data_IF_091373250252
#
_entry.id   IF_091373250252
#
_cell.length_a   1.000
_cell.length_b   1.000
_cell.length_c   1.000
_cell.angle_alpha   90.00
_cell.angle_beta   90.00
_cell.angle_gamma   90.00
#
_symmetry.space_group_name_H-M   'P 1'
#
loop_
_entity.id
_entity.type
_entity.pdbx_description
1 polymer ?
#
# COMPACT_ATOMS: atom_id res chain seq x y z
N UNK A 1 -1.08 6.04 -4.48
CA UNK A 1 -2.13 7.27 -4.34
C UNK A 1 -1.33 8.61 -3.61
N UNK A 2 -0.87 8.19 -1.92
CA UNK A 2 -0.53 9.37 -1.33
C UNK A 2 1.06 10.07 -1.87
N UNK A 3 1.52 8.80 -2.82
CA UNK A 3 2.86 9.81 -3.72
C UNK A 3 2.82 10.55 -5.12
N UNK A 4 1.12 10.30 -4.86
CA UNK A 4 0.79 11.28 -6.55
C UNK A 4 1.85 10.96 -8.05
N UNK A 5 1.93 9.54 -7.78
CA UNK A 5 2.51 8.93 -8.62
C UNK A 5 1.48 8.13 -10.06
N UNK A 6 1.67 7.94 -11.18
CA UNK A 6 1.41 7.26 -12.12
C UNK A 6 0.83 6.36 -11.56
N UNK A 7 -0.35 5.37 -11.10
CA UNK A 7 -1.38 6.16 -12.10
C UNK A 7 -2.68 7.01 -11.24
N UNK A 8 -1.89 7.34 -9.93
CA UNK A 8 -2.63 8.49 -9.34
C UNK A 8 -2.33 9.51 -9.37
N UNK A 9 -1.89 9.96 -10.48
CA UNK A 9 -1.08 11.24 -10.80
C UNK A 9 -2.09 12.44 -11.00
N UNK A 10 -2.72 12.82 -10.23
CA UNK A 10 -3.93 13.75 -10.38
C UNK A 10 -3.49 15.65 -10.20
N UNK A 11 -2.84 15.92 -9.50
CA UNK A 11 -2.08 16.94 -9.12
C UNK A 11 -0.90 17.75 -10.29
N UNK A 12 -0.76 16.99 -10.70
CA UNK A 12 0.32 16.88 -11.80
C UNK A 12 -0.28 17.41 -13.50
N UNK A 13 -1.99 16.90 -13.61
CA UNK A 13 -2.41 16.47 -14.70
C UNK A 13 -4.12 16.88 -14.41
N UNK A 14 -4.49 17.87 -13.90
CA UNK A 14 -6.27 17.88 -13.47
C UNK A 14 -6.08 19.75 -14.06
N UNK A 15 -4.47 20.47 -14.14
CA UNK A 15 -4.92 21.61 -14.44
C UNK A 15 -4.62 21.93 -15.37
N UNK A 16 -5.62 21.18 -16.60
CA UNK A 16 -5.84 21.86 -17.69
C UNK A 16 -4.96 22.23 -18.84
N UNK A 17 -3.74 21.63 -19.46
CA UNK A 17 -3.61 21.71 -20.74
C UNK A 17 -1.79 21.78 -21.07
N UNK A 18 -1.58 21.95 -19.83
CA UNK A 18 -0.14 22.01 -19.62
C UNK A 18 0.41 21.80 -18.28
N UNK A 19 1.81 20.89 -17.97
CA UNK A 19 1.73 20.35 -17.06
C UNK A 19 2.52 21.16 -15.81
N UNK A 20 1.51 21.33 -15.10
CA UNK A 20 1.29 22.15 -14.31
C UNK A 20 2.94 23.06 -13.36
N UNK A 21 3.30 21.97 -12.15
CA UNK A 21 4.22 22.52 -11.46
C UNK A 21 5.80 22.87 -12.33
N UNK A 22 5.45 21.72 -13.12
CA UNK A 22 6.86 21.32 -14.61
C UNK A 22 6.73 22.88 -15.47
N UNK A 23 5.94 23.67 -15.47
CA UNK A 23 6.16 24.98 -15.95
C UNK A 23 6.04 26.15 -15.32
N UNK A 24 5.47 26.49 -14.23
CA UNK A 24 5.52 27.16 -13.02
C UNK A 24 6.36 27.36 -12.17
N UNK A 25 7.70 26.14 -11.94
CA UNK A 25 8.98 26.39 -11.17
C UNK A 25 9.87 25.89 -12.09
N UNK A 26 11.19 26.98 -11.78
CA UNK A 26 12.37 26.70 -12.61
C UNK A 26 13.69 26.31 -11.81
N UNK A 27 14.61 25.39 -12.13
CA UNK A 27 15.83 24.92 -12.32
C UNK A 27 15.76 24.93 -10.40
N UNK A 28 15.98 25.82 -9.23
CA UNK A 28 16.32 25.37 -8.31
C UNK A 28 14.89 24.61 -7.17
N UNK A 29 13.94 25.17 -7.68
CA UNK A 29 12.74 25.40 -7.21
C UNK A 29 11.90 23.68 -7.76
N UNK A 30 12.32 23.41 -9.13
CA UNK A 30 12.01 22.11 -9.54
C UNK A 30 12.97 21.06 -9.23
N UNK A 31 13.90 21.20 -8.75
CA UNK A 31 14.62 20.06 -8.70
C UNK A 31 14.47 19.65 -6.90
N UNK A 32 13.88 20.74 -6.21
CA UNK A 32 13.28 20.45 -4.93
C UNK A 32 12.03 19.08 -4.81
N UNK A 33 11.06 20.19 -5.66
CA UNK A 33 10.10 18.58 -6.16
C UNK A 33 10.32 17.73 -6.44
N UNK A 34 11.29 17.50 -7.21
CA UNK A 34 11.70 16.05 -7.71
C UNK A 34 12.50 15.18 -6.83
N UNK A 35 13.19 16.01 -6.05
CA UNK A 35 13.80 15.38 -4.61
C UNK A 35 13.21 15.03 -4.09
N UNK A 36 11.96 15.80 -3.85
CA UNK A 36 10.94 15.67 -2.50
C UNK A 36 9.86 14.36 -2.80
N UNK A 37 9.64 14.12 -3.90
CA UNK A 37 8.88 12.82 -5.45
C UNK A 37 9.59 11.81 -4.71
N UNK A 38 10.61 12.07 -5.02
CA UNK A 38 11.76 10.53 -4.99
C UNK A 38 11.93 10.33 -3.35
N UNK A 39 11.76 11.17 -2.65
CA UNK A 39 12.32 10.76 -1.20
C UNK A 39 11.27 9.94 -0.95
N UNK A 40 10.15 10.86 -0.80
CA UNK A 40 8.60 10.21 -0.55
C UNK A 40 8.22 8.81 -1.18
N UNK A 41 8.99 8.62 -2.44
CA UNK A 41 8.75 7.29 -3.07
C UNK A 41 9.94 6.38 -1.89
N UNK A 42 10.60 6.78 -1.53
CA UNK A 42 11.80 5.49 -1.22
C UNK A 42 11.51 5.63 0.24
N UNK A 43 10.78 6.78 1.28
CA UNK A 43 10.52 7.04 2.55
C UNK A 43 9.12 5.86 2.45
N UNK A 44 7.97 5.83 1.87
CA UNK A 44 7.07 5.37 1.51
C UNK A 44 7.39 3.50 1.21
N UNK A 45 8.12 3.75 0.98
CA UNK A 45 9.11 2.00 0.20
C UNK A 45 9.31 1.43 1.77
N UNK A 46 10.58 2.28 2.48
CA UNK A 46 10.84 1.79 3.70
C UNK A 46 9.62 1.74 4.88
N UNK A 47 8.42 2.41 4.94
CA UNK A 47 7.85 2.37 5.73
C UNK A 47 6.84 0.78 5.42
N UNK A 48 6.64 0.82 4.09
CA UNK A 48 5.66 -0.32 3.10
C UNK A 48 7.00 -1.66 3.96
N UNK A 49 8.76 -1.89 3.45
CA UNK A 49 9.34 -2.95 4.34
C UNK A 49 8.96 -3.27 5.21
N UNK A 50 8.97 -2.46 6.43
CA UNK A 50 8.82 -2.41 8.40
C UNK A 50 7.57 -2.69 8.66
N UNK A 51 6.42 -2.46 7.73
CA UNK A 51 5.21 -2.74 8.82
C UNK A 51 4.67 -4.02 7.96
N UNK A 52 5.20 -4.61 6.95
CA UNK A 52 4.53 -6.01 6.43
C UNK A 52 5.63 -6.51 6.23
N UNK A 53 7.17 -6.38 6.04
CA UNK A 53 8.16 -7.41 5.55
C UNK A 53 8.81 -7.52 6.47
N UNK A 54 8.68 -7.22 7.64
CA UNK A 54 9.23 -7.10 9.32
C UNK A 54 10.76 -6.17 8.78
N UNK A 55 10.87 -5.42 8.29
CA UNK A 55 11.96 -4.36 8.09
C UNK A 55 13.48 -5.33 8.08
N UNK A 56 14.32 -5.08 9.06
CA UNK A 56 15.83 -5.69 8.88
C UNK A 56 15.50 -7.15 9.26
N UNK A 57 14.62 -7.68 9.41
CA UNK A 57 14.90 -9.07 10.27
C UNK A 57 14.89 -10.28 9.03
N UNK A 58 15.43 -11.30 9.29
CA UNK A 58 15.13 -12.55 8.51
C UNK A 58 14.35 -13.78 8.03
N UNK A 59 14.12 -14.36 7.92
CA UNK A 59 13.43 -16.12 8.34
C UNK A 59 13.98 -16.85 8.86
N UNK A 60 14.28 -16.59 10.42
CA UNK A 60 15.18 -17.68 11.11
C UNK A 60 15.62 -16.44 12.28
N UNK A 61 16.28 -17.38 13.06
CA UNK A 61 16.99 -16.94 14.00
C UNK A 61 17.94 -16.11 14.36
N UNK A 62 18.16 -15.46 13.43
CA UNK A 62 19.79 -14.49 12.53
C UNK A 62 19.68 -13.58 13.56
N UNK A 63 18.82 -13.11 13.85
CA UNK A 63 18.79 -11.04 14.37
C UNK A 63 18.00 -11.60 16.17
N UNK A 64 18.28 -12.53 16.46
CA UNK A 64 17.58 -12.40 18.28
C UNK A 64 17.85 -11.37 19.43
N UNK A 65 18.67 -10.22 19.17
CA UNK A 65 19.16 -9.65 20.24
C UNK A 65 18.14 -8.48 20.08
N UNK A 66 17.50 -8.56 21.20
CA UNK A 66 17.14 -7.31 21.97
C UNK A 66 17.89 -7.26 23.03
N UNK A 67 16.81 -5.62 23.11
CA UNK A 67 17.56 -4.92 24.11
C UNK A 67 16.96 -5.18 25.70
N UNK A 68 17.19 -5.57 26.32
CA UNK A 68 16.45 -5.99 27.96
C UNK A 68 17.75 -5.23 28.88
N UNK A 69 16.61 -4.62 29.91
CA UNK A 69 17.57 -4.24 31.26
C UNK A 69 18.72 -3.76 30.80
N UNK A 70 18.87 -2.57 29.74
CA UNK A 70 20.34 -1.88 29.38
C UNK A 70 21.32 -3.18 28.81
N UNK A 71 20.90 -3.96 28.26
CA UNK A 71 21.94 -5.27 27.90
C UNK A 71 21.56 -5.61 26.22
N UNK A 72 22.13 -6.46 25.49
CA UNK A 72 21.95 -6.77 24.37
C UNK A 72 22.01 -8.18 24.35
N UNK A 73 20.42 -8.77 24.33
CA UNK A 73 20.65 -10.39 24.81
C UNK A 73 20.01 -11.09 23.66
N UNK A 74 20.57 -12.59 23.36
CA UNK A 74 20.00 -12.95 22.51
C UNK A 74 18.83 -14.16 22.89
N UNK A 75 18.80 -14.27 23.94
CA UNK A 75 17.68 -15.41 24.49
C UNK A 75 18.06 -14.92 25.99
N UNK A 76 17.31 -16.07 26.78
CA UNK A 76 16.85 -16.39 28.24
C UNK A 76 17.59 -18.17 28.04
N UNK A 77 18.80 -18.58 29.24
CA UNK A 77 19.02 -20.22 29.28
C UNK A 77 17.42 -20.60 30.06
N UNK A 78 17.49 -21.89 30.38
CA UNK A 78 17.01 -22.62 31.01
C UNK A 78 16.76 -22.31 32.27
N UNK A 79 17.74 -21.87 33.22
CA UNK A 79 17.89 -21.10 34.32
C UNK A 79 17.18 -19.55 34.08
N UNK A 80 17.00 -18.75 33.16
CA UNK A 80 16.46 -17.65 33.13
C UNK A 80 17.90 -16.80 33.23
N UNK A 81 18.86 -16.93 32.84
CA UNK A 81 20.39 -16.08 33.07
C UNK A 81 20.28 -15.49 31.64
N UNK A 82 20.67 -14.71 31.16
CA UNK A 82 20.23 -13.39 29.48
C UNK A 82 21.70 -14.10 28.79
N UNK A 83 21.66 -14.53 27.83
CA UNK A 83 22.47 -15.06 27.07
C UNK A 83 22.79 -13.54 25.95
N UNK A 84 24.14 -13.27 26.40
CA UNK A 84 24.54 -11.75 25.81
C UNK A 84 24.97 -11.84 24.44
N UNK A 85 24.08 -11.56 23.65
CA UNK A 85 24.38 -11.31 22.32
C UNK A 85 25.82 -11.48 21.15
N UNK A 86 25.86 -12.16 20.80
CA UNK A 86 27.57 -12.16 19.87
C UNK A 86 27.32 -10.91 19.14
N UNK A 87 28.12 -9.93 19.08
CA UNK A 87 28.58 -8.69 18.18
C UNK A 87 28.69 -8.96 16.93
N UNK A 88 28.08 -9.61 15.79
CA UNK A 88 29.27 -9.68 14.54
C UNK A 88 28.77 -8.74 14.02
N UNK A 89 29.86 -8.25 13.51
CA UNK A 89 29.48 -6.94 12.69
C UNK A 89 29.10 -7.73 11.03
N UNK A 90 29.21 -8.71 10.83
CA UNK A 90 28.71 -8.98 9.43
C UNK A 90 27.59 -9.06 9.15
N UNK A 91 27.04 -9.99 10.76
CA UNK A 91 25.32 -9.75 10.79
C UNK A 91 24.68 -8.90 10.61
N UNK A 92 25.64 -7.38 11.00
CA UNK A 92 24.17 -6.48 11.24
C UNK A 92 24.72 -5.83 9.48
N UNK A 93 25.56 -6.07 8.99
CA UNK A 93 25.25 -5.39 7.56
C UNK A 93 25.05 -6.34 6.44
N UNK A 94 24.51 -7.88 6.96
CA UNK A 94 23.40 -8.90 6.29
C UNK A 94 21.77 -7.84 7.02
N UNK A 95 21.43 -8.03 7.85
CA UNK A 95 20.49 -7.39 8.16
C UNK A 95 20.27 -5.88 7.37
N UNK A 96 21.06 -4.67 7.21
CA UNK A 96 21.18 -3.98 6.79
C UNK A 96 21.04 -4.14 5.25
N UNK A 97 21.40 -4.63 4.73
CA UNK A 97 21.07 -5.43 3.21
C UNK A 97 20.10 -5.87 2.94
N UNK A 98 19.56 -6.82 4.16
CA UNK A 98 18.36 -7.03 3.32
C UNK A 98 17.14 -6.28 3.81
N UNK A 99 17.37 -5.03 4.55
CA UNK A 99 16.54 -3.93 4.55
C UNK A 99 16.62 -3.44 3.09
N UNK A 100 17.66 -2.77 2.76
CA UNK A 100 17.94 -2.30 1.66
C UNK A 100 17.17 -2.95 0.59
N UNK A 101 17.47 -4.06 0.25
CA UNK A 101 16.92 -4.85 -0.31
C UNK A 101 15.29 -5.20 -0.58
N UNK A 102 14.97 -5.19 0.52
CA UNK A 102 13.22 -5.33 0.91
C UNK A 102 12.70 -3.29 0.48
N UNK A 103 13.61 -2.59 0.58
CA UNK A 103 13.32 -1.91 0.17
C UNK A 103 13.24 -1.01 -1.17
N UNK A 104 14.38 -1.57 -1.93
CA UNK A 104 14.71 -1.79 -3.62
C UNK A 104 13.55 -2.79 -4.25
N UNK A 105 13.11 -3.42 -3.29
CA UNK A 105 11.87 -4.35 -4.44
C UNK A 105 10.84 -3.68 -4.09
N UNK A 106 10.02 -2.86 -3.17
CA UNK A 106 8.99 -1.85 -3.31
C UNK A 106 9.28 -0.52 -4.21
N UNK A 107 10.57 -0.09 -4.19
CA UNK A 107 10.85 1.06 -5.11
C UNK A 107 11.08 0.12 -6.80
N UNK A 108 11.07 -0.72 -6.84
CA UNK A 108 11.07 -1.97 -8.36
C UNK A 108 9.35 -1.76 -8.48
N UNK A 109 8.77 -2.44 -7.28
CA UNK A 109 7.52 -2.41 -7.34
C UNK A 109 6.54 -0.94 -8.17
N UNK A 110 6.79 -0.32 -7.44
CA UNK A 110 6.23 1.49 -7.95
C UNK A 110 6.43 1.46 -9.33
N UNK A 111 7.91 1.65 -10.13
CA UNK A 111 8.40 1.81 -11.47
C UNK A 111 7.87 0.44 -11.92
N UNK A 112 7.39 -0.75 -11.83
CA UNK A 112 6.73 -1.41 -12.41
C UNK A 112 5.16 -1.55 -12.52
N UNK A 113 4.87 -0.66 -11.42
CA UNK A 113 3.29 -0.32 -11.73
C UNK A 113 2.74 0.72 -12.44
N UNK A 114 4.14 1.73 -12.64
CA UNK A 114 3.95 2.99 -13.56
C UNK A 114 3.81 2.09 -14.82
N UNK A 115 4.46 1.46 -15.16
CA UNK A 115 4.32 0.92 -16.49
C UNK A 115 3.49 -0.43 -16.99
N UNK A 116 2.58 -0.74 -15.97
CA UNK A 116 1.35 -1.44 -15.84
C UNK A 116 0.36 -0.98 -16.54
N UNK A 117 0.20 -0.21 -15.48
CA UNK A 117 -1.58 0.24 -15.13
C UNK A 117 -2.06 0.99 -15.70
N UNK A 118 -3.02 1.43 -16.59
CA UNK A 118 -3.34 2.88 -17.25
C UNK A 118 -3.78 3.68 -16.10
N UNK A 119 -4.02 5.05 -16.52
CA UNK A 119 -4.27 6.30 -15.64
C UNK A 119 -5.71 6.20 -15.32
N UNK A 120 -5.99 6.56 -13.83
CA UNK A 120 -7.34 6.58 -13.34
C UNK A 120 -8.20 7.65 -13.49
N UNK A 121 -8.92 8.11 -13.46
CA UNK A 121 -9.90 9.14 -13.26
C UNK A 121 -10.04 9.42 -11.70
N UNK A 122 -9.45 10.91 -11.26
CA UNK A 122 -10.44 11.54 -10.13
C UNK A 122 -11.56 10.95 -9.11
N UNK A 123 -12.66 10.91 -10.18
CA UNK A 123 -14.35 10.37 -9.65
C UNK A 123 -14.21 9.07 -9.36
N UNK A 124 -13.02 7.95 -9.85
CA UNK A 124 -12.91 6.79 -9.80
C UNK A 124 -12.24 6.41 -8.59
N UNK A 125 -10.79 6.89 -8.37
CA UNK A 125 -9.90 6.78 -7.10
C UNK A 125 -10.33 7.18 -5.54
N UNK A 126 -11.57 8.17 -5.76
CA UNK A 126 -12.26 8.96 -4.82
C UNK A 126 -13.51 7.57 -4.60
N UNK A 127 -14.20 7.09 -5.48
CA UNK A 127 -14.98 6.36 -5.56
C UNK A 127 -14.58 4.58 -4.64
N UNK A 128 -13.30 4.93 -4.97
CA UNK A 128 -12.22 3.50 -4.86
C UNK A 128 -12.02 3.28 -3.34
N UNK A 129 -11.49 4.77 -2.92
CA UNK A 129 -10.74 5.11 -1.37
C UNK A 129 -12.16 4.83 -0.75
N UNK A 130 -13.41 5.90 -1.02
CA UNK A 130 -14.50 5.79 0.17
C UNK A 130 -15.05 4.78 -0.04
N UNK A 131 -15.61 3.90 -0.94
CA UNK A 131 -16.86 2.91 -1.00
C UNK A 131 -16.30 1.52 -0.72
N UNK A 132 -14.91 1.18 -0.79
CA UNK A 132 -14.24 0.41 -0.59
C UNK A 132 -12.98 -0.08 -0.06
N UNK A 133 -12.00 1.22 0.33
CA UNK A 133 -10.78 0.69 0.63
C UNK A 133 -10.70 1.37 2.64
N UNK A 134 -11.99 1.84 3.06
CA UNK A 134 -12.42 2.06 4.00
C UNK A 134 -13.01 1.05 4.79
N UNK A 135 -14.33 0.77 3.76
CA UNK A 135 -14.96 -0.10 4.63
C UNK A 135 -13.97 -1.39 4.80
N UNK A 136 -13.57 -1.77 3.79
CA UNK A 136 -12.90 -3.32 3.61
C UNK A 136 -11.41 -3.23 4.95
N UNK A 137 -11.00 -1.92 4.97
CA UNK A 137 -9.76 -2.25 6.45
C UNK A 137 -10.70 -2.20 7.66
N UNK A 138 -11.74 -1.65 7.62
CA UNK A 138 -12.21 -1.77 9.23
C UNK A 138 -12.82 -3.13 9.08
N UNK A 139 -13.56 -3.64 8.10
CA UNK A 139 -13.84 -5.32 8.19
C UNK A 139 -12.60 -6.09 8.69
N UNK A 140 -11.62 -5.77 7.54
CA UNK A 140 -10.17 -6.87 7.75
C UNK A 140 -10.04 -6.83 9.47
N UNK A 141 -9.89 -5.49 10.04
CA UNK A 141 -9.53 -5.19 11.61
C UNK A 141 -10.23 -5.70 12.33
N UNK A 142 -11.92 -5.60 12.55
CA UNK A 142 -12.48 -6.44 13.15
C UNK A 142 -12.28 -7.68 13.25
N UNK A 143 -12.25 -8.41 11.97
CA UNK A 143 -12.20 -10.19 11.83
C UNK A 143 -10.80 -10.28 12.21
N UNK A 144 -9.50 -9.61 12.06
CA UNK A 144 -8.43 -9.98 12.48
C UNK A 144 -8.14 -9.68 14.19
N UNK A 145 -9.08 -8.85 15.10
CA UNK A 145 -9.72 -8.36 16.49
C UNK A 145 -10.09 -9.31 16.91
N UNK A 146 -11.13 -10.38 16.10
CA UNK A 146 -12.27 -10.91 16.81
C UNK A 146 -11.79 -12.54 16.52
N UNK A 147 -10.94 -12.69 15.73
CA UNK A 147 -9.95 -14.15 15.75
C UNK A 147 -9.45 -13.99 17.09
N UNK A 148 -8.50 -13.35 17.12
CA UNK A 148 -7.41 -13.04 18.31
C UNK A 148 -8.48 -13.17 19.54
N UNK A 149 -9.28 -12.24 19.67
CA UNK A 149 -10.40 -13.07 20.86
C UNK A 149 -10.63 -14.24 20.87
N UNK A 150 -11.59 -14.77 20.04
CA UNK A 150 -11.85 -16.09 20.14
C UNK A 150 -10.72 -17.10 20.35
N UNK A 151 -9.35 -16.78 19.47
CA UNK A 151 -8.00 -17.85 19.91
C UNK A 151 -7.67 -17.51 21.66
N UNK A 152 -8.32 -16.37 22.03
CA UNK A 152 -7.72 -16.16 23.49
C UNK A 152 -8.98 -16.59 24.50
N UNK A 153 -9.90 -16.61 24.82
CA UNK A 153 -10.86 -17.27 24.91
C UNK A 153 -11.03 -18.84 24.73
N UNK A 154 -10.27 -19.61 23.97
CA UNK A 154 -10.24 -20.99 23.64
C UNK A 154 -8.57 -21.55 24.26
N UNK A 155 -7.81 -20.41 24.88
CA UNK A 155 -6.98 -20.65 25.97
C UNK A 155 -5.58 -21.37 25.26
N UNK A 156 -5.45 -20.97 23.64
CA UNK A 156 -4.44 -21.29 22.58
C UNK A 156 -3.42 -20.33 23.06
N UNK A 157 -2.31 -21.09 22.97
CA UNK A 157 -0.98 -20.49 23.90
C UNK A 157 -0.37 -19.56 22.65
N UNK A 158 0.23 -18.69 22.46
CA UNK A 158 0.78 -18.01 21.72
C UNK A 158 1.70 -18.62 21.18
N UNK A 159 1.65 -19.64 19.36
CA UNK A 159 2.82 -20.50 18.78
C UNK A 159 2.55 -20.50 17.95
N UNK A 160 2.85 -21.80 17.23
CA UNK A 160 2.55 -22.13 15.75
C UNK A 160 1.47 -22.28 14.98
N UNK A 161 0.19 -23.06 16.27
CA UNK A 161 -1.42 -23.02 16.25
C UNK A 161 -2.12 -21.61 15.93
N UNK A 162 -1.20 -20.79 16.99
CA UNK A 162 -2.05 -19.42 16.72
C UNK A 162 -2.11 -18.88 15.56
N UNK A 163 -0.36 -18.42 14.96
CA UNK A 163 -0.32 -18.47 14.12
C UNK A 163 -0.70 -18.74 12.58
N UNK A 164 -1.08 -19.94 12.26
CA UNK A 164 -1.57 -20.67 11.62
C UNK A 164 -2.83 -20.92 11.50
N UNK A 165 -3.68 -20.56 12.03
CA UNK A 165 -4.92 -19.55 12.62
C UNK A 165 -5.66 -18.42 11.80
N UNK A 166 -4.09 -17.76 12.31
CA UNK A 166 -4.25 -16.28 12.15
C UNK A 166 -3.97 -15.57 10.66
N UNK A 167 -3.26 -17.14 9.87
CA UNK A 167 -2.87 -16.92 8.34
C UNK A 167 -3.60 -17.51 7.68
N UNK A 168 -4.13 -18.65 8.25
CA UNK A 168 -4.93 -19.09 7.55
C UNK A 168 -6.84 -18.23 7.20
N UNK A 169 -6.77 -18.09 8.60
CA UNK A 169 -8.14 -16.64 8.44
C UNK A 169 -7.52 -15.50 7.33
N UNK A 170 -6.55 -14.85 7.61
CA UNK A 170 -6.34 -13.60 6.69
C UNK A 170 -5.93 -14.41 5.32
N UNK A 171 -5.83 -15.33 4.80
CA UNK A 171 -6.00 -16.09 3.28
C UNK A 171 -6.93 -16.35 3.27
N UNK A 172 -7.86 -16.64 4.05
CA UNK A 172 -9.51 -16.53 3.74
C UNK A 172 -9.77 -15.58 3.62
N UNK A 173 -9.73 -14.16 3.88
CA UNK A 173 -10.54 -13.28 4.10
C UNK A 173 -9.80 -12.76 2.39
N UNK A 174 -8.64 -13.00 2.41
CA UNK A 174 -8.06 -12.36 0.78
C UNK A 174 -8.69 -12.93 -0.07
N UNK A 175 -9.15 -14.24 -0.06
CA UNK A 175 -9.54 -15.04 -1.30
C UNK A 175 -11.11 -14.66 -1.53
N UNK A 176 -11.87 -14.40 0.05
CA UNK A 176 -13.10 -13.77 -0.12
C UNK A 176 -13.04 -12.42 -0.78
N UNK A 177 -12.30 -11.91 -0.61
CA UNK A 177 -11.95 -10.46 -0.64
C UNK A 177 -11.47 -10.09 -2.51
N UNK A 178 -11.24 -11.09 -2.70
CA UNK A 178 -10.26 -11.56 -4.31
C UNK A 178 -11.56 -11.86 -5.08
N UNK A 179 -12.68 -12.97 -4.97
CA UNK A 179 -14.00 -13.19 -5.44
C UNK A 179 -15.05 -12.04 -5.54
N UNK A 180 -14.81 -11.43 -4.09
CA UNK A 180 -16.00 -10.17 -4.25
C UNK A 180 -15.10 -8.99 -5.15
N UNK A 181 -13.93 -9.05 -5.43
CA UNK A 181 -13.78 -7.84 -6.32
C UNK A 181 -13.78 -8.58 -7.90
N UNK A 182 -13.45 -9.63 -8.09
CA UNK A 182 -13.42 -10.19 -9.66
C UNK A 182 -14.97 -10.04 -10.14
N UNK A 183 -15.77 -9.97 -9.21
CA UNK A 183 -17.25 -10.08 -9.46
C UNK A 183 -18.12 -8.92 -10.60
N UNK A 184 -16.94 -8.12 -11.01
CA UNK A 184 -16.92 -7.03 -11.67
C UNK A 184 -18.19 -5.75 -11.13
N UNK A 185 -18.82 -6.14 -9.98
CA UNK A 185 -19.57 -4.95 -9.84
C UNK A 185 -18.65 -3.37 -9.39
N UNK A 186 -17.14 -3.57 -8.72
CA UNK A 186 -16.66 -2.18 -8.32
C UNK A 186 -16.30 -1.51 -9.73
N UNK A 187 -15.32 -1.86 -10.21
CA UNK A 187 -14.70 -1.16 -11.28
C UNK A 187 -15.46 -1.27 -12.65
N UNK A 188 -16.82 -0.51 -12.85
CA UNK A 188 -17.03 -0.11 -14.24
C UNK A 188 -15.75 0.59 -15.18
N UNK A 189 -15.21 -0.21 -15.91
CA UNK A 189 -14.68 0.29 -16.96
C UNK A 189 -15.08 1.55 -17.71
N UNK A 190 -14.68 2.47 -18.35
CA UNK A 190 -14.62 3.63 -18.74
C UNK A 190 -15.62 3.58 -19.63
N UNK A 191 -15.51 2.47 -20.38
CA UNK A 191 -15.90 2.40 -21.64
C UNK A 191 -17.72 2.54 -21.64
N UNK A 192 -18.86 2.99 -20.78
CA UNK A 192 -20.17 2.65 -20.62
C UNK A 192 -20.38 4.32 -20.46
N UNK A 193 -20.73 4.63 -21.61
CA UNK A 193 -21.27 5.65 -21.82
C UNK A 193 -22.80 5.51 -21.64
N UNK A 194 -23.85 6.26 -20.99
CA UNK A 194 -24.97 5.94 -21.29
C UNK A 194 -25.62 6.16 -22.84
N UNK A 195 -26.09 5.35 -23.33
CA UNK A 195 -26.36 5.33 -24.69
C UNK A 195 -28.04 6.20 -24.65
N UNK A 196 -27.58 7.38 -24.93
CA UNK A 196 -29.08 8.17 -24.38
C UNK A 196 -30.02 8.06 -25.87
N UNK A 197 -31.20 7.42 -25.45
CA UNK A 197 -32.64 6.45 -26.70
C UNK A 197 -32.44 7.88 -27.55
N UNK A 198 -32.27 7.49 -28.69
CA UNK A 198 -32.53 8.55 -30.11
C UNK A 198 -33.51 9.61 -29.52
N UNK A 199 -34.45 8.75 -29.19
CA UNK A 199 -35.46 9.78 -28.46
C UNK A 199 -35.47 10.95 -27.77
N UNK A 200 -34.83 10.61 -26.73
CA UNK A 200 -33.85 11.68 -25.95
C UNK A 200 -33.37 12.90 -26.09
N UNK A 201 -32.36 12.58 -27.83
CA UNK A 201 -31.51 13.50 -27.72
C UNK A 201 -32.46 14.90 -29.06
N UNK A 202 -33.65 13.98 -29.42
CA UNK A 202 -34.71 15.24 -30.03
C UNK A 202 -35.86 15.98 -28.84
N UNK A 203 -35.84 15.70 -27.83
CA UNK A 203 -36.51 16.50 -26.45
C UNK A 203 -35.29 17.76 -25.88
N UNK A 204 -33.55 17.64 -26.12
CA UNK A 204 -32.88 18.64 -26.20
C UNK A 204 -33.80 19.86 -27.33
N UNK A 205 -33.89 20.66 -26.53
CA UNK A 205 -33.84 21.92 -26.96
C UNK A 205 -32.82 22.23 -28.09
N UNK A 206 -33.18 22.51 -29.48
CA UNK A 206 -31.61 22.29 -30.20
C UNK A 206 -31.64 23.67 -30.19
N UNK A 207 -30.44 23.93 -29.70
CA UNK A 207 -30.10 25.42 -29.43
C UNK A 207 -29.72 25.40 -31.06
N UNK A 208 -30.46 26.42 -31.95
CA UNK A 208 -30.30 26.85 -33.04
C UNK A 208 -29.37 27.43 -33.37
N UNK A 209 -28.55 26.71 -34.47
CA UNK A 209 -27.21 26.89 -35.11
C UNK A 209 -26.90 28.61 -35.35
N UNK A 210 -27.35 29.33 -35.14
CA UNK A 210 -27.51 30.49 -35.70
C UNK A 210 -27.41 32.05 -34.71
N UNK A 211 -26.22 31.61 -33.58
CA UNK A 211 -25.70 32.70 -33.01
C UNK A 211 -24.05 33.04 -32.53
N UNK A 212 -23.56 32.12 -33.85
CA UNK A 212 -22.11 33.11 -34.30
C UNK A 212 -21.59 33.18 -34.97
N UNK A 213 -22.37 34.53 -36.09
CA UNK A 213 -21.85 35.21 -36.74
C UNK A 213 -22.29 36.66 -36.06
#
# INVERSE_FOLDING_TARGET
AETNRLPFDMPEAESELVTGYHTEYSAMKFSMFFIAEYAHVLTSSALMATLFFGGWDLPGQWDDAFWYQGMLISGFDASGAPIAANPAWWKTLLTLGAFTAKTLFFVVVYIWVRWTLPRFRYDQVMSLGWKVMLPVSLAYTMLVAGTILVLDQLGVQYGLVFGLVLSGVSLAALLAFMFFLDRGRIIKGAAAKPVVPERDVQLLPQAGGDAWR
#
